data_IF_991673146337
#
_entry.id   IF_991673146337
#
_cell.length_a   1.000
_cell.length_b   1.000
_cell.length_c   1.000
_cell.angle_alpha   90.00
_cell.angle_beta   90.00
_cell.angle_gamma   90.00
#
_symmetry.space_group_name_H-M   'P 1'
#
loop_
_entity.id
_entity.type
_entity.pdbx_description
1 polymer ?
#
# COMPACT_ATOMS: atom_id res chain seq x y z
N UNK A 1 -12.96 18.67 -27.68
CA UNK A 1 -12.71 18.34 -29.16
C UNK A 1 -12.98 19.09 -30.40
N UNK A 2 -13.55 20.54 -29.66
CA UNK A 2 -14.11 20.94 -30.66
C UNK A 2 -12.98 22.33 -31.10
N UNK A 3 -11.99 22.59 -30.01
CA UNK A 3 -10.89 23.70 -30.37
C UNK A 3 -9.93 23.31 -31.23
N UNK A 4 -9.50 24.19 -32.51
CA UNK A 4 -8.53 23.74 -33.09
C UNK A 4 -6.91 23.71 -33.19
N UNK A 5 -6.19 23.16 -33.30
CA UNK A 5 -4.51 23.49 -32.51
C UNK A 5 -4.12 24.66 -33.03
N UNK A 6 -4.35 25.89 -33.81
CA UNK A 6 -3.91 26.93 -33.37
C UNK A 6 -4.67 28.10 -32.31
N UNK A 7 -5.95 27.61 -32.03
CA UNK A 7 -6.77 28.46 -31.37
C UNK A 7 -5.68 27.67 -29.68
N UNK A 8 -6.08 26.41 -29.86
CA UNK A 8 -4.81 25.47 -28.69
C UNK A 8 -3.73 26.24 -28.43
N UNK A 9 -3.29 26.58 -29.06
CA UNK A 9 -1.68 26.89 -29.38
C UNK A 9 -1.65 28.08 -28.72
N UNK A 10 -2.43 29.58 -29.61
CA UNK A 10 -3.00 31.02 -29.34
C UNK A 10 -3.18 30.93 -27.77
N UNK A 11 -4.13 30.05 -27.24
CA UNK A 11 -3.97 30.19 -25.70
C UNK A 11 -3.09 29.70 -25.36
N UNK A 12 -2.08 29.29 -25.62
CA UNK A 12 -1.07 28.51 -24.59
C UNK A 12 0.25 29.40 -24.59
N UNK A 13 0.41 29.80 -25.66
CA UNK A 13 1.07 31.48 -25.75
C UNK A 13 0.51 32.86 -24.90
N UNK A 14 -0.53 32.58 -25.04
CA UNK A 14 -0.92 34.20 -24.50
C UNK A 14 -0.81 34.17 -22.48
N UNK A 15 -1.20 32.69 -22.43
CA UNK A 15 -1.30 32.49 -20.59
C UNK A 15 -0.10 31.83 -20.33
N UNK A 16 1.49 31.72 -20.82
CA UNK A 16 2.55 30.85 -20.77
C UNK A 16 3.18 31.46 -19.39
N UNK A 17 3.30 30.37 -18.96
CA UNK A 17 3.51 30.77 -17.33
C UNK A 17 2.71 30.56 -16.17
N UNK A 18 1.26 30.57 -16.58
CA UNK A 18 0.21 30.68 -16.05
C UNK A 18 -0.57 29.64 -15.61
N UNK A 19 -1.26 28.75 -14.06
CA UNK A 19 -1.73 27.78 -14.09
C UNK A 19 -2.86 27.25 -15.26
N UNK A 20 -3.26 28.07 -15.52
CA UNK A 20 -4.78 28.24 -16.52
C UNK A 20 -4.37 27.85 -17.92
N UNK A 21 -2.98 27.75 -18.39
CA UNK A 21 -2.31 27.35 -19.48
C UNK A 21 -1.97 26.02 -18.72
N UNK A 22 -1.53 25.39 -18.03
CA UNK A 22 -1.14 23.90 -17.41
C UNK A 22 -2.33 23.48 -17.32
N UNK A 23 -3.13 22.97 -16.70
CA UNK A 23 -4.88 23.23 -16.81
C UNK A 23 -4.50 22.92 -18.12
N UNK A 24 -5.42 23.87 -18.74
CA UNK A 24 -5.95 23.46 -20.63
C UNK A 24 -5.15 22.34 -21.18
N UNK A 25 -3.53 22.43 -20.85
CA UNK A 25 -2.45 21.52 -21.62
C UNK A 25 -3.49 20.32 -21.31
N UNK A 26 -3.45 20.42 -19.87
CA UNK A 26 -3.32 18.80 -19.71
C UNK A 26 -4.85 18.26 -20.09
N UNK A 27 -5.67 19.11 -20.17
CA UNK A 27 -7.26 18.85 -20.78
C UNK A 27 -6.98 18.65 -21.98
N UNK A 28 -6.21 19.60 -23.57
CA UNK A 28 -6.30 19.71 -24.76
C UNK A 28 -5.13 18.02 -25.13
N UNK A 29 -4.07 18.13 -24.87
CA UNK A 29 -3.01 16.90 -24.69
C UNK A 29 -4.30 15.65 -25.05
N UNK A 30 -5.02 15.11 -24.14
CA UNK A 30 -5.91 13.96 -23.95
C UNK A 30 -6.56 13.75 -25.99
N UNK A 31 -7.28 15.28 -25.88
CA UNK A 31 -7.61 15.18 -26.84
C UNK A 31 -7.01 14.95 -28.62
N UNK A 32 -5.61 15.38 -28.21
CA UNK A 32 -4.91 15.97 -29.38
C UNK A 32 -3.89 14.39 -29.29
N UNK A 33 -4.30 13.37 -28.62
CA UNK A 33 -3.64 11.79 -28.66
C UNK A 33 -4.70 10.72 -28.87
N UNK A 34 -5.99 11.21 -28.39
CA UNK A 34 -6.94 10.79 -29.44
C UNK A 34 -7.06 10.90 -31.09
N UNK A 35 -6.80 12.17 -31.32
CA UNK A 35 -6.70 12.48 -32.70
C UNK A 35 -5.50 11.59 -33.65
N UNK A 36 -4.76 11.16 -32.96
CA UNK A 36 -3.27 10.54 -33.30
C UNK A 36 -2.43 11.96 -33.88
N UNK A 37 -2.46 13.23 -33.50
CA UNK A 37 -1.48 14.05 -34.19
C UNK A 37 -0.67 14.03 -33.15
N UNK A 38 0.50 13.29 -33.30
CA UNK A 38 1.74 12.90 -32.39
C UNK A 38 2.80 13.90 -32.68
N UNK A 39 2.71 14.61 -33.84
CA UNK A 39 3.65 16.16 -33.88
C UNK A 39 2.88 17.14 -33.24
N UNK A 40 1.70 17.31 -33.37
CA UNK A 40 1.41 18.59 -31.79
C UNK A 40 1.92 18.12 -30.65
N UNK A 41 1.04 16.93 -30.47
CA UNK A 41 1.44 16.54 -28.83
C UNK A 41 2.87 16.43 -28.20
N UNK A 42 3.87 16.09 -29.29
CA UNK A 42 5.19 16.47 -29.17
C UNK A 42 5.74 17.65 -29.16
N UNK A 43 5.15 18.73 -29.92
CA UNK A 43 5.61 20.03 -30.00
C UNK A 43 5.28 20.68 -28.69
N UNK A 44 3.84 20.76 -28.07
CA UNK A 44 3.19 21.24 -26.92
C UNK A 44 3.47 19.98 -25.59
N UNK A 45 4.17 19.54 -25.50
CA UNK A 45 4.63 18.10 -24.32
C UNK A 45 5.00 18.94 -23.41
N UNK A 46 4.92 18.99 -21.98
CA UNK A 46 5.38 19.34 -20.63
C UNK A 46 5.41 18.13 -20.03
N UNK A 47 6.49 17.53 -18.81
CA UNK A 47 6.20 17.04 -17.98
C UNK A 47 5.07 17.03 -16.88
N UNK A 48 4.54 15.07 -16.75
CA UNK A 48 2.90 15.61 -15.90
C UNK A 48 3.49 14.45 -15.34
N UNK A 49 2.21 14.70 -14.52
CA UNK A 49 2.01 13.17 -13.16
C UNK A 49 1.23 12.37 -14.17
N UNK A 50 0.43 12.98 -15.03
CA UNK A 50 -0.90 12.20 -16.16
C UNK A 50 -0.14 11.26 -16.46
N UNK A 51 -0.45 9.98 -15.69
CA UNK A 51 0.34 8.34 -16.57
C UNK A 51 -0.31 8.14 -17.89
N UNK A 52 -1.53 8.62 -18.46
CA UNK A 52 -2.43 8.21 -19.43
C UNK A 52 -1.69 9.19 -20.83
N UNK A 53 -1.17 10.50 -20.25
CA UNK A 53 -0.19 11.77 -21.35
C UNK A 53 1.09 11.05 -21.12
N UNK A 54 1.50 10.72 -19.89
CA UNK A 54 3.02 10.21 -20.32
C UNK A 54 3.08 9.00 -21.28
N UNK A 55 2.03 7.93 -21.15
CA UNK A 55 2.12 6.88 -22.07
C UNK A 55 1.64 7.11 -23.59
N UNK A 56 0.88 8.41 -23.95
CA UNK A 56 0.43 9.33 -24.84
C UNK A 56 2.05 9.54 -25.84
N UNK A 57 3.16 10.31 -24.71
CA UNK A 57 4.35 10.79 -25.30
C UNK A 57 5.17 9.60 -25.80
N UNK A 58 5.30 8.48 -25.23
CA UNK A 58 5.88 7.50 -25.91
C UNK A 58 5.28 7.17 -26.49
N UNK A 59 3.69 6.84 -26.80
CA UNK A 59 3.13 6.37 -28.02
C UNK A 59 3.19 7.23 -29.30
N UNK A 60 3.46 8.48 -29.13
CA UNK A 60 4.11 9.96 -29.98
C UNK A 60 5.46 9.56 -30.61
N UNK A 61 6.49 9.26 -29.97
CA UNK A 61 7.81 9.07 -30.09
C UNK A 61 7.76 8.10 -31.18
N UNK A 62 7.44 6.65 -30.57
CA UNK A 62 7.47 5.60 -31.13
C UNK A 62 6.67 5.50 -32.61
N UNK A 63 5.80 6.62 -33.01
CA UNK A 63 5.20 6.21 -34.24
C UNK A 63 5.55 7.04 -35.18
N UNK A 64 6.36 8.15 -34.70
CA UNK A 64 7.47 8.94 -34.87
C UNK A 64 8.88 8.41 -35.46
N UNK A 65 9.10 7.21 -35.12
CA UNK A 65 10.58 6.55 -35.36
C UNK A 65 11.37 6.86 -34.31
N UNK A 66 11.19 7.31 -33.04
CA UNK A 66 12.27 7.79 -32.12
C UNK A 66 11.60 6.81 -31.05
N UNK A 67 12.38 5.18 -30.99
CA UNK A 67 12.85 4.26 -30.12
C UNK A 67 13.96 4.09 -29.74
N UNK A 68 14.41 5.48 -28.73
CA UNK A 68 15.90 4.97 -28.72
C UNK A 68 15.77 4.80 -27.44
N UNK A 69 17.06 4.46 -26.63
CA UNK A 69 17.61 4.31 -25.30
C UNK A 69 16.57 4.82 -23.80
N UNK A 70 16.16 6.63 -24.40
CA UNK A 70 15.62 6.95 -23.57
C UNK A 70 14.03 6.44 -23.69
N UNK A 71 13.54 6.27 -24.64
CA UNK A 71 12.03 6.39 -24.60
C UNK A 71 12.07 4.86 -23.73
N UNK A 72 13.19 3.74 -24.19
CA UNK A 72 13.10 2.43 -23.41
C UNK A 72 12.89 2.83 -21.72
N UNK A 73 13.68 3.70 -21.36
CA UNK A 73 14.31 4.53 -19.57
C UNK A 73 12.49 4.84 -19.01
N UNK A 74 12.12 5.60 -20.17
CA UNK A 74 10.83 6.12 -19.84
C UNK A 74 9.82 5.21 -19.55
N UNK A 75 9.65 3.80 -20.68
CA UNK A 75 8.92 3.75 -20.71
C UNK A 75 9.08 2.31 -19.62
N UNK A 76 10.01 2.16 -19.43
CA UNK A 76 10.59 0.82 -18.35
C UNK A 76 10.03 1.61 -16.75
N UNK A 77 10.32 2.98 -16.49
CA UNK A 77 9.76 3.92 -15.51
C UNK A 77 8.22 3.57 -15.22
N UNK A 78 7.70 3.69 -16.50
CA UNK A 78 5.89 3.36 -16.76
C UNK A 78 5.71 1.97 -16.31
N UNK A 79 6.16 0.81 -16.53
CA UNK A 79 5.94 -0.20 -16.45
C UNK A 79 6.09 -0.97 -14.88
N UNK A 80 7.19 -0.31 -14.43
CA UNK A 80 7.53 -0.64 -13.28
C UNK A 80 6.40 -0.22 -11.87
N UNK A 81 5.69 0.22 -11.92
CA UNK A 81 4.33 0.56 -11.11
C UNK A 81 3.71 -0.39 -11.02
N UNK A 82 2.99 -0.75 -9.33
CA UNK A 82 2.34 -2.20 -9.08
C UNK A 82 0.88 -1.54 -9.14
N UNK A 83 0.79 -0.04 -9.63
CA UNK A 83 -0.91 0.24 -10.34
C UNK A 83 -1.45 -0.38 -11.47
N UNK A 84 -2.38 -0.51 -11.86
CA UNK A 84 -2.99 -0.37 -12.88
C UNK A 84 -2.48 0.54 -14.15
N UNK A 85 -2.75 0.08 -15.25
CA UNK A 85 -2.03 1.55 -16.06
C UNK A 85 -3.19 1.12 -17.28
N UNK A 86 -3.35 3.04 -17.43
CA UNK A 86 -4.83 3.37 -18.54
C UNK A 86 -4.75 2.30 -19.93
N UNK A 87 -5.34 2.15 -20.48
CA UNK A 87 -5.55 1.91 -22.29
C UNK A 87 -4.76 2.49 -22.73
N UNK A 88 -4.09 4.00 -22.78
CA UNK A 88 -3.61 4.40 -23.21
C UNK A 88 -1.86 4.08 -23.18
N UNK A 89 -1.52 3.48 -22.36
CA UNK A 89 -0.37 2.82 -22.18
C UNK A 89 -0.50 1.16 -22.79
N UNK A 90 -1.26 0.81 -23.74
CA UNK A 90 -1.24 -0.41 -23.91
C UNK A 90 -0.01 -0.39 -25.53
N UNK A 91 0.46 0.59 -26.24
CA UNK A 91 0.99 0.26 -27.39
C UNK A 91 2.55 0.87 -27.04
N UNK A 92 2.82 1.63 -25.72
CA UNK A 92 3.89 1.16 -25.12
C UNK A 92 4.52 -0.04 -24.45
N UNK A 93 3.57 -0.72 -23.73
CA UNK A 93 3.68 -2.05 -23.06
C UNK A 93 3.86 -2.47 -24.36
N UNK A 94 2.92 -2.93 -25.65
CA UNK A 94 3.77 -3.76 -26.84
C UNK A 94 4.69 -3.64 -27.10
N UNK A 95 5.35 -2.31 -27.46
CA UNK A 95 6.53 -1.96 -27.83
C UNK A 95 7.59 -2.40 -27.16
N UNK A 96 7.33 -2.15 -25.48
CA UNK A 96 8.25 -3.14 -24.74
C UNK A 96 8.44 -4.50 -24.75
N UNK A 97 7.62 -5.43 -25.51
CA UNK A 97 7.13 -6.92 -25.23
C UNK A 97 7.96 -6.82 -26.55
N UNK A 98 7.63 -5.87 -27.76
CA UNK A 98 8.00 -6.55 -29.43
C UNK A 98 9.73 -6.44 -29.27
N UNK A 99 10.48 -5.50 -28.00
CA UNK A 99 11.42 -5.80 -28.23
C UNK A 99 12.31 -6.62 -27.48
N UNK A 100 11.56 -7.21 -26.60
CA UNK A 100 12.32 -8.37 -25.40
C UNK A 100 12.76 -7.51 -24.45
N UNK A 101 12.22 -6.22 -23.84
CA UNK A 101 13.26 -5.17 -23.16
C UNK A 101 12.00 -5.70 -21.46
N UNK A 102 10.74 -6.78 -21.38
CA UNK A 102 10.03 -7.10 -20.42
C UNK A 102 10.69 -8.53 -20.06
N UNK A 103 12.10 -8.91 -19.15
CA UNK A 103 12.35 -9.86 -19.19
C UNK A 103 11.62 -10.18 -18.03
N UNK A 104 11.62 -11.40 -17.70
CA UNK A 104 11.11 -11.93 -16.73
C UNK A 104 11.72 -11.82 -14.98
N UNK A 105 12.52 -11.10 -14.88
CA UNK A 105 12.64 -10.18 -14.08
C UNK A 105 12.10 -8.50 -13.62
N UNK A 106 12.01 -8.47 -14.65
CA UNK A 106 10.89 -6.95 -14.61
C UNK A 106 9.35 -7.32 -14.47
N UNK A 107 8.84 -8.36 -15.01
CA UNK A 107 7.80 -8.39 -14.83
C UNK A 107 7.23 -9.35 -13.35
N UNK A 108 7.90 -9.83 -12.71
CA UNK A 108 7.86 -10.16 -11.15
C UNK A 108 8.19 -8.81 -10.41
N UNK A 109 9.52 -7.86 -10.46
CA UNK A 109 9.27 -6.82 -10.03
C UNK A 109 7.56 -6.07 -10.19
N UNK A 110 7.24 -5.50 -11.32
CA UNK A 110 5.78 -5.57 -11.66
C UNK A 110 4.65 -6.29 -10.32
N UNK A 111 4.87 -7.40 -11.00
CA UNK A 111 3.74 -8.63 -9.82
C UNK A 111 4.07 -8.16 -8.38
N UNK A 112 5.21 -8.47 -8.04
CA UNK A 112 5.51 -7.98 -6.58
C UNK A 112 5.24 -6.45 -6.08
N UNK A 113 5.36 -5.44 -6.81
CA UNK A 113 4.77 -4.11 -6.96
C UNK A 113 2.96 -3.82 -6.81
N UNK A 114 2.24 -4.49 -7.48
CA UNK A 114 1.21 -5.26 -7.89
C UNK A 114 0.56 -5.70 -6.27
N UNK A 115 1.24 -6.96 -5.86
CA UNK A 115 0.95 -7.57 -4.42
C UNK A 115 0.63 -6.72 -3.12
N UNK A 116 1.59 -5.48 -3.43
CA UNK A 116 1.76 -4.66 -2.33
C UNK A 116 1.02 -3.41 -2.32
N UNK A 117 0.50 -3.00 -3.62
CA UNK A 117 -1.07 -2.37 -4.11
C UNK A 117 -2.42 -3.37 -3.91
N UNK A 118 -2.22 -4.43 -3.70
CA UNK A 118 -3.41 -5.01 -3.06
C UNK A 118 -4.31 -5.43 -4.25
N UNK A 119 -3.59 -5.46 -5.55
CA UNK A 119 -3.84 -5.65 -7.01
C UNK A 119 -3.81 -6.78 -7.59
N UNK A 120 -4.69 -7.69 -7.65
CA UNK A 120 -3.85 -9.33 -8.13
C UNK A 120 -4.38 -9.17 -9.75
N UNK A 121 -5.62 -8.36 -10.16
CA UNK A 121 -5.83 -8.37 -11.62
C UNK A 121 -4.64 -7.68 -12.57
N UNK A 122 -3.91 -7.01 -11.55
CA UNK A 122 -2.65 -6.04 -12.26
C UNK A 122 -1.22 -6.80 -11.84
N UNK A 123 -1.37 -8.14 -10.73
CA UNK A 123 -0.24 -9.50 -11.13
C UNK A 123 -0.61 -9.99 -12.41
N UNK A 124 -1.84 -10.36 -12.50
CA UNK A 124 -2.26 -11.51 -13.57
C UNK A 124 -1.77 -11.09 -14.91
N UNK A 125 -2.27 -9.54 -15.27
CA UNK A 125 -1.37 -9.06 -16.33
C UNK A 125 -0.12 -8.83 -16.54
N UNK A 126 0.60 -8.41 -15.26
CA UNK A 126 2.35 -8.35 -15.36
C UNK A 126 3.05 -9.85 -15.80
N UNK A 127 2.39 -10.72 -15.35
CA UNK A 127 3.18 -12.28 -15.11
C UNK A 127 2.48 -12.72 -16.76
N UNK A 128 1.90 -12.26 -17.16
CA UNK A 128 1.99 -12.71 -19.11
C UNK A 128 3.34 -12.99 -19.67
N UNK A 129 3.52 -13.73 -20.19
CA UNK A 129 5.02 -14.12 -20.98
C UNK A 129 6.45 -14.25 -19.85
N UNK A 130 5.64 -14.63 -18.71
CA UNK A 130 6.66 -15.40 -17.64
C UNK A 130 6.87 -16.89 -18.30
N UNK A 131 7.69 -17.83 -18.22
CA UNK A 131 7.66 -18.96 -18.22
C UNK A 131 6.43 -20.13 -17.71
N UNK A 132 6.01 -20.83 -18.24
CA UNK A 132 5.03 -21.78 -17.52
C UNK A 132 4.64 -21.61 -16.31
N UNK A 133 5.61 -22.37 -15.49
CA UNK A 133 5.69 -22.50 -13.92
C UNK A 133 5.81 -20.98 -13.48
N UNK A 134 6.34 -20.25 -13.50
CA UNK A 134 6.10 -18.77 -12.96
C UNK A 134 5.03 -18.07 -13.19
N UNK A 135 4.39 -18.54 -14.59
CA UNK A 135 3.27 -17.79 -14.32
C UNK A 135 2.38 -18.20 -13.79
N UNK A 136 2.15 -19.80 -13.41
CA UNK A 136 1.51 -20.14 -12.77
C UNK A 136 1.51 -20.55 -11.66
N UNK A 137 2.93 -19.41 -11.03
CA UNK A 137 2.68 -19.45 -9.33
C UNK A 137 2.58 -17.61 -9.41
N UNK A 138 2.70 -16.95 -10.13
CA UNK A 138 2.44 -15.44 -10.02
C UNK A 138 0.65 -15.62 -10.12
N UNK A 139 0.06 -16.25 -11.08
CA UNK A 139 -1.36 -16.60 -11.24
C UNK A 139 -2.15 -16.65 -9.89
N UNK A 140 -1.34 -17.94 -9.07
CA UNK A 140 -1.76 -18.30 -7.85
C UNK A 140 -1.53 -17.57 -6.85
N UNK A 141 -0.44 -17.02 -6.30
CA UNK A 141 -0.16 -15.55 -6.09
C UNK A 141 -1.30 -14.45 -6.00
N UNK A 142 -1.29 -14.05 -6.93
CA UNK A 142 -3.08 -13.14 -7.38
C UNK A 142 -4.20 -13.73 -6.83
N UNK A 143 -4.49 -15.28 -6.92
CA UNK A 143 -5.52 -15.75 -6.62
C UNK A 143 -5.44 -16.10 -5.01
N UNK A 144 -4.57 -15.93 -4.27
CA UNK A 144 -4.30 -16.30 -2.97
C UNK A 144 -4.69 -14.88 -2.05
N UNK A 145 -4.50 -13.69 -2.70
CA UNK A 145 -4.89 -12.48 -2.09
C UNK A 145 -6.43 -11.88 -2.20
N UNK A 146 -6.70 -12.27 -3.49
CA UNK A 146 -7.95 -12.30 -3.78
C UNK A 146 -9.07 -13.60 -2.78
N UNK A 147 -8.37 -14.78 -2.16
CA UNK A 147 -8.79 -15.39 -1.24
C UNK A 147 -7.77 -16.46 -0.85
N UNK A 148 -7.18 -16.43 0.34
CA UNK A 148 -6.80 -17.31 1.04
C UNK A 148 -7.01 -18.67 0.74
N UNK A 149 -5.96 -19.86 0.13
CA UNK A 149 -6.53 -21.28 0.25
C UNK A 149 -5.00 -22.16 0.42
N UNK A 150 -5.54 -23.25 0.78
CA UNK A 150 -4.99 -24.39 1.28
C UNK A 150 -3.08 -24.54 0.53
N UNK A 151 -3.55 -24.58 -0.87
CA UNK A 151 -2.50 -24.81 -1.73
C UNK A 151 -1.20 -23.59 -1.67
N UNK A 152 -1.38 -22.64 -1.05
CA UNK A 152 -0.39 -21.81 -0.61
C UNK A 152 0.73 -22.79 0.17
N UNK A 153 0.02 -23.52 0.89
CA UNK A 153 1.25 -25.09 1.73
C UNK A 153 2.59 -25.11 0.56
N UNK A 154 1.86 -25.27 -0.85
CA UNK A 154 2.74 -25.96 -1.66
C UNK A 154 3.79 -24.94 -2.49
N UNK A 155 3.54 -24.14 -1.97
CA UNK A 155 4.38 -23.45 -2.81
C UNK A 155 6.03 -23.06 -2.53
N UNK A 156 7.17 -22.94 -3.53
CA UNK A 156 8.28 -22.56 -3.16
C UNK A 156 8.52 -21.71 -1.81
N UNK A 157 9.93 -22.32 -1.07
CA UNK A 157 9.80 -21.82 0.22
C UNK A 157 11.09 -20.26 -0.08
N UNK A 158 10.75 -19.76 -1.01
CA UNK A 158 11.21 -18.28 -1.70
C UNK A 158 10.65 -16.97 -0.62
N UNK A 159 11.52 -16.02 -0.22
CA UNK A 159 10.64 -14.87 0.36
C UNK A 159 9.73 -14.29 -0.70
N UNK A 160 9.33 -14.37 -1.72
CA UNK A 160 8.26 -13.95 -2.26
C UNK A 160 7.14 -14.70 -1.66
N UNK A 161 7.51 -16.13 -2.08
CA UNK A 161 5.79 -17.31 -1.33
C UNK A 161 5.92 -16.59 0.55
N UNK A 162 6.42 -15.86 0.59
CA UNK A 162 6.32 -15.83 2.05
C UNK A 162 5.44 -14.13 2.22
N UNK A 163 6.54 -13.54 1.43
CA UNK A 163 5.72 -12.09 1.30
C UNK A 163 4.11 -12.13 0.92
N UNK A 164 3.92 -13.01 0.19
CA UNK A 164 2.62 -12.66 -0.57
C UNK A 164 1.49 -13.43 0.46
N UNK A 165 1.80 -14.78 0.86
CA UNK A 165 1.33 -15.91 2.27
C UNK A 165 1.42 -14.31 3.32
N UNK A 166 2.19 -13.72 3.79
CA UNK A 166 1.94 -12.43 4.93
C UNK A 166 0.95 -11.70 4.60
N UNK A 167 0.95 -10.96 3.32
CA UNK A 167 0.15 -10.06 2.85
C UNK A 167 -1.35 -10.81 2.45
N UNK A 168 -1.12 -12.06 2.04
CA UNK A 168 -2.61 -12.59 2.15
C UNK A 168 -3.76 -12.62 3.16
N UNK A 169 -2.71 -13.09 4.40
CA UNK A 169 -3.28 -13.33 5.79
C UNK A 169 -3.57 -12.18 6.25
N UNK A 170 -2.68 -11.31 6.50
CA UNK A 170 -2.70 -9.76 6.60
C UNK A 170 -4.12 -8.91 6.30
N UNK A 171 -4.42 -9.28 4.76
CA UNK A 171 -5.47 -9.18 3.97
C UNK A 171 -6.77 -9.93 5.01
N UNK A 172 -6.66 -10.72 4.93
CA UNK A 172 -7.70 -11.74 5.64
C UNK A 172 -8.19 -11.41 6.52
N UNK A 173 -7.19 -11.04 7.63
CA UNK A 173 -7.34 -10.29 9.30
C UNK A 173 -7.93 -9.41 9.02
N UNK A 174 -7.95 -8.22 8.07
CA UNK A 174 -9.34 -7.12 8.53
C UNK A 174 -10.45 -7.81 8.43
N UNK A 175 -10.78 -8.81 7.04
CA UNK A 175 -12.45 -8.95 7.54
C UNK A 175 -12.63 -10.33 8.20
N UNK A 176 -11.88 -11.42 8.89
CA UNK A 176 -11.93 -12.49 9.25
C UNK A 176 -10.86 -12.69 10.71
N UNK A 177 -10.32 -11.96 11.20
CA UNK A 177 -9.53 -12.36 12.10
C UNK A 177 -9.20 -13.34 12.83
N UNK A 178 -10.59 -14.89 12.86
CA UNK A 178 -10.55 -16.08 13.27
C UNK A 178 -9.81 -16.96 12.30
N UNK A 179 -10.45 -16.52 10.96
CA UNK A 179 -9.91 -17.42 9.58
C UNK A 179 -8.27 -17.32 9.39
N UNK A 180 -7.71 -16.41 9.26
CA UNK A 180 -6.31 -15.91 9.28
C UNK A 180 -5.38 -16.32 10.70
N UNK A 181 -6.06 -16.77 11.89
CA UNK A 181 -5.24 -17.06 13.28
C UNK A 181 -5.51 -18.71 12.87
N UNK A 182 -6.29 -19.32 12.46
CA UNK A 182 -6.40 -20.79 11.97
C UNK A 182 -5.58 -21.30 10.94
N UNK A 183 -5.18 -20.22 9.84
CA UNK A 183 -4.63 -20.77 8.70
C UNK A 183 -2.90 -20.26 9.11
N UNK A 184 -2.48 -19.47 10.02
CA UNK A 184 -1.36 -19.17 9.88
C UNK A 184 0.08 -19.94 10.29
N UNK A 185 -0.39 -20.78 11.55
CA UNK A 185 0.49 -22.32 11.90
C UNK A 185 0.74 -22.72 10.42
N UNK A 186 0.04 -23.47 9.81
CA UNK A 186 0.11 -24.43 8.63
C UNK A 186 1.31 -23.62 7.80
N UNK A 187 0.59 -22.50 7.41
CA UNK A 187 1.75 -21.70 6.09
C UNK A 187 2.86 -21.13 6.59
N UNK A 188 2.70 -20.99 8.03
CA UNK A 188 4.27 -20.57 8.83
C UNK A 188 4.61 -21.47 8.69
N UNK A 189 4.35 -22.78 8.91
CA UNK A 189 5.31 -24.31 8.71
C UNK A 189 6.01 -24.30 7.60
N UNK A 190 5.06 -24.20 6.69
CA UNK A 190 4.92 -24.44 5.15
C UNK A 190 6.31 -24.05 4.73
N UNK A 191 6.11 -22.59 4.29
CA UNK A 191 7.18 -21.77 3.66
C UNK A 191 8.09 -21.04 4.79
N UNK A 192 8.23 -21.46 6.05
CA UNK A 192 9.57 -21.69 7.07
C UNK A 192 9.40 -19.82 7.27
N UNK A 193 8.25 -19.27 7.69
CA UNK A 193 7.89 -17.71 7.87
C UNK A 193 9.25 -17.37 9.55
N UNK A 194 9.79 -16.17 9.08
CA UNK A 194 10.59 -15.33 10.42
C UNK A 194 9.73 -15.55 11.37
N UNK A 195 10.06 -15.36 12.45
CA UNK A 195 9.16 -14.21 13.94
C UNK A 195 8.91 -12.89 13.40
N UNK A 196 9.81 -12.22 12.59
CA UNK A 196 8.77 -11.03 12.24
C UNK A 196 7.71 -10.67 11.23
N UNK A 197 7.82 -12.20 10.24
CA UNK A 197 6.72 -12.52 9.08
C UNK A 197 5.83 -12.81 9.76
N UNK A 198 5.26 -14.09 10.65
CA UNK A 198 4.75 -14.31 11.80
C UNK A 198 4.16 -13.38 12.64
N UNK A 199 4.73 -12.21 13.08
CA UNK A 199 4.72 -11.19 13.74
C UNK A 199 3.82 -10.09 13.37
N UNK A 200 4.26 -9.69 11.95
CA UNK A 200 3.07 -8.91 10.69
C UNK A 200 1.55 -9.48 10.53
N UNK A 201 1.67 -10.82 10.63
CA UNK A 201 0.25 -11.31 10.90
C UNK A 201 -0.17 -11.65 12.04
N UNK A 202 0.00 -11.63 12.88
CA UNK A 202 -0.27 -11.82 14.47
C UNK A 202 -0.94 -10.11 14.78
N UNK A 203 -0.45 -8.86 14.22
CA UNK A 203 -0.86 -7.41 14.68
C UNK A 203 -1.29 -7.11 13.59
N UNK A 204 -1.94 -7.94 12.51
CA UNK A 204 -3.46 -7.58 11.82
C UNK A 204 -4.29 -8.40 12.65
N UNK A 205 -4.39 -9.90 13.00
CA UNK A 205 -5.03 -10.11 13.86
C UNK A 205 -5.40 -9.69 15.30
N UNK A 206 -4.37 -8.89 15.70
CA UNK A 206 -4.69 -8.97 17.40
C UNK A 206 -5.59 -6.79 16.85
N UNK A 207 -4.89 -6.34 15.81
CA UNK A 207 -5.43 -5.24 15.32
C UNK A 207 -6.88 -5.25 14.90
N UNK A 208 -7.16 -5.65 13.84
CA UNK A 208 -8.63 -5.57 13.50
C UNK A 208 -9.66 -7.20 14.58
N UNK A 209 -9.05 -7.35 15.75
CA UNK A 209 -10.22 -7.97 16.94
C UNK A 209 -9.91 -6.74 17.79
N UNK A 210 -9.62 -6.22 18.03
CA UNK A 210 -9.05 -5.10 18.60
C UNK A 210 -10.32 -4.04 18.42
N UNK A 211 -10.23 -3.59 17.47
CA UNK A 211 -10.67 -2.80 16.46
C UNK A 211 -12.44 -2.72 16.15
N UNK A 212 -12.66 -3.55 16.28
CA UNK A 212 -14.01 -4.53 16.52
C UNK A 212 -14.42 -4.99 17.35
N UNK A 213 -13.88 -4.94 18.44
CA UNK A 213 -14.17 -5.25 19.59
C UNK A 213 -14.68 -6.64 20.28
N UNK A 214 -13.90 -7.48 19.00
CA UNK A 214 -14.29 -8.87 19.02
C UNK A 214 -13.85 -9.48 20.52
N UNK A 215 -14.74 -11.10 20.61
CA UNK A 215 -13.70 -11.59 21.75
C UNK A 215 -12.31 -12.25 21.70
N UNK A 216 -11.85 -12.47 21.99
CA UNK A 216 -10.04 -13.46 22.80
C UNK A 216 -9.17 -11.93 22.38
N UNK A 217 -9.90 -10.99 22.05
CA UNK A 217 -8.56 -9.87 22.18
C UNK A 217 -7.58 -9.43 22.78
N UNK A 218 -7.72 -9.53 24.43
CA UNK A 218 -6.56 -9.57 24.85
C UNK A 218 -5.98 -10.55 25.06
N UNK A 219 -6.05 -11.95 24.25
CA UNK A 219 -5.05 -13.02 24.11
C UNK A 219 -4.51 -12.87 22.64
N UNK A 220 -4.61 -12.48 21.86
CA UNK A 220 -4.58 -11.92 20.18
C UNK A 220 -3.35 -10.89 20.68
N UNK A 221 -3.89 -9.89 21.52
CA UNK A 221 -3.02 -8.93 21.70
C UNK A 221 -1.47 -9.62 22.43
N UNK A 222 -1.43 -10.81 23.54
CA UNK A 222 -0.70 -11.04 24.18
C UNK A 222 0.10 -12.07 22.88
N UNK A 223 -0.56 -12.56 21.94
CA UNK A 223 0.26 -13.37 21.15
C UNK A 223 1.19 -12.46 20.17
N UNK A 224 0.93 -10.91 20.06
CA UNK A 224 1.58 -10.19 19.09
C UNK A 224 3.46 -10.09 20.06
N UNK A 225 4.09 -10.41 18.86
CA UNK A 225 5.86 -10.40 19.63
C UNK A 225 5.90 -8.80 20.05
N UNK A 226 6.40 -8.58 21.05
CA UNK A 226 7.05 -6.90 21.79
C UNK A 226 7.48 -6.39 20.44
N UNK A 227 8.75 -6.66 19.35
CA UNK A 227 8.85 -6.22 18.39
C UNK A 227 8.30 -5.82 17.26
N UNK A 228 6.89 -6.43 17.05
CA UNK A 228 5.87 -5.96 16.05
C UNK A 228 5.22 -5.24 16.75
N UNK A 229 4.71 -4.41 18.04
CA UNK A 229 4.28 -3.52 18.60
C UNK A 229 4.93 -1.93 17.99
N UNK A 230 3.84 -1.23 17.41
CA UNK A 230 4.03 0.24 16.86
C UNK A 230 3.11 1.21 17.73
N UNK A 231 2.96 2.35 17.96
CA UNK A 231 2.47 3.30 18.82
C UNK A 231 0.78 2.79 18.48
N UNK A 232 0.53 2.64 17.43
CA UNK A 232 -1.22 2.18 17.21
C UNK A 232 -1.42 0.86 18.09
N UNK A 233 -1.11 -0.40 18.00
CA UNK A 233 -1.13 -0.93 18.70
C UNK A 233 -1.01 -1.05 20.15
N UNK A 234 -0.21 -0.62 20.59
CA UNK A 234 -0.17 -0.20 22.44
C UNK A 234 -1.45 0.95 22.41
N UNK A 235 -1.97 2.08 21.80
CA UNK A 235 -2.83 2.43 22.08
C UNK A 235 -4.31 1.70 21.96
N UNK A 236 -4.37 0.81 21.03
CA UNK A 236 -5.36 -0.33 20.93
C UNK A 236 -5.67 -1.10 22.22
N UNK A 237 -4.75 -1.33 22.72
CA UNK A 237 -4.08 -2.27 23.96
C UNK A 237 -4.34 -1.85 24.93
N UNK A 238 -4.75 -0.36 24.59
CA UNK A 238 -5.11 0.52 26.17
C UNK A 238 -6.59 0.49 26.26
N UNK A 239 -7.00 0.98 24.52
CA UNK A 239 -8.59 1.36 24.82
C UNK A 239 -9.08 -0.10 25.04
N UNK A 240 -8.95 -1.09 24.53
CA UNK A 240 -9.71 -2.08 24.60
C UNK A 240 -9.42 -2.86 26.19
N UNK A 241 -8.84 -2.91 26.90
CA UNK A 241 -8.74 -3.10 28.23
C UNK A 241 -9.85 -2.13 29.03
N UNK A 242 -9.53 -0.43 28.69
CA UNK A 242 -10.49 0.53 28.53
C UNK A 242 -12.39 0.18 28.67
N UNK A 243 -12.44 -0.35 27.48
CA UNK A 243 -14.04 -0.75 27.14
C UNK A 243 -14.45 -1.91 27.72
N UNK A 244 -12.85 -2.68 28.00
CA UNK A 244 -13.85 -4.12 28.73
C UNK A 244 -13.60 -4.00 29.93
N UNK A 245 -13.41 -2.49 30.66
CA UNK A 245 -13.84 -1.89 32.25
C UNK A 245 -12.55 -3.19 33.28
N UNK A 246 -11.14 -3.37 32.32
CA UNK A 246 -10.62 -4.20 32.83
C UNK A 246 -9.75 -2.85 33.35
N UNK A 247 -9.59 -1.74 34.64
CA UNK A 247 -8.52 -1.07 34.86
C UNK A 247 -6.94 -1.43 34.70
N UNK A 248 -6.90 -2.43 35.65
CA UNK A 248 -5.60 -2.93 35.75
C UNK A 248 -5.08 -3.34 34.55
N UNK A 249 -5.19 -3.71 33.61
CA UNK A 249 -5.22 -4.03 32.59
C UNK A 249 -4.77 -2.72 30.96
N UNK A 250 -5.35 -2.07 31.75
CA UNK A 250 -5.56 -0.05 30.94
C UNK A 250 -4.53 0.16 31.28
N UNK A 251 -4.08 0.38 32.74
CA UNK A 251 -2.98 0.58 33.61
C UNK A 251 -1.35 0.30 32.89
N UNK A 252 -1.52 -0.72 33.17
CA UNK A 252 -0.36 -1.88 32.30
C UNK A 252 -0.25 -1.13 30.73
N UNK A 253 -1.66 -1.45 30.19
CA UNK A 253 -0.64 -1.45 28.60
C UNK A 253 -0.46 0.26 28.37
N UNK A 254 -0.89 1.02 29.19
CA UNK A 254 -0.36 2.55 28.72
C UNK A 254 0.80 2.62 29.25
N UNK A 255 1.61 2.27 30.59
CA UNK A 255 2.61 2.14 31.18
C UNK A 255 4.07 1.10 29.99
N UNK A 256 3.53 0.27 28.95
CA UNK A 256 4.24 -0.30 28.37
C UNK A 256 4.64 0.35 26.61
N UNK A 257 3.85 1.49 26.99
CA UNK A 257 3.59 2.32 25.74
C UNK A 257 5.28 2.83 25.25
N UNK A 258 5.68 3.46 24.20
CA UNK A 258 7.16 3.73 24.32
C UNK A 258 7.66 5.28 25.01
N UNK A 259 8.02 5.49 25.71
CA UNK A 259 8.51 6.81 26.04
C UNK A 259 7.70 8.33 25.26
N UNK A 260 7.82 8.14 24.08
CA UNK A 260 7.32 9.53 23.19
C UNK A 260 6.02 9.28 23.03
N UNK A 261 5.33 8.24 23.40
CA UNK A 261 4.34 7.86 23.21
C UNK A 261 3.54 8.44 24.31
N UNK A 262 3.93 7.92 25.54
CA UNK A 262 3.48 7.65 27.21
C UNK A 262 3.29 9.13 27.33
N UNK A 263 4.29 10.16 27.04
CA UNK A 263 4.17 11.40 27.31
C UNK A 263 3.17 12.19 26.69
N UNK A 264 2.53 11.60 25.81
CA UNK A 264 1.29 12.36 25.12
C UNK A 264 0.46 12.62 26.09
N UNK A 265 -0.27 13.65 26.38
CA UNK A 265 -1.06 14.31 27.19
C UNK A 265 -2.28 13.71 27.49
N UNK A 266 -2.92 13.10 26.37
CA UNK A 266 -3.83 11.94 26.51
C UNK A 266 -3.25 10.55 27.51
N UNK A 267 -2.28 10.26 27.18
CA UNK A 267 -1.87 9.15 28.05
C UNK A 267 -1.94 9.30 29.23
N UNK A 268 -0.89 10.71 29.47
CA UNK A 268 -0.48 10.97 30.74
C UNK A 268 -2.49 11.28 31.40
N UNK A 269 -3.19 12.00 31.11
CA UNK A 269 -4.56 12.11 31.77
C UNK A 269 -4.93 10.66 32.16
N UNK A 270 -5.48 9.77 30.81
CA UNK A 270 -5.76 7.94 31.10
C UNK A 270 -4.56 7.69 32.42
N UNK A 271 -3.38 7.55 31.96
CA UNK A 271 -2.48 7.05 33.14
C UNK A 271 -2.90 7.57 34.45
N UNK A 272 -2.97 9.14 35.07
CA UNK A 272 -3.52 9.49 35.79
C UNK A 272 -5.08 8.71 36.49
N UNK A 273 -5.99 9.12 35.56
CA UNK A 273 -7.45 8.44 35.78
C UNK A 273 -7.30 7.04 36.13
N UNK A 274 -6.51 5.93 35.27
CA UNK A 274 -6.50 4.57 35.76
C UNK A 274 -5.60 4.13 37.15
N UNK A 275 -4.71 4.98 37.40
CA UNK A 275 -3.91 5.06 38.31
C UNK A 275 -4.89 4.86 39.57
N UNK A 276 -5.63 6.13 39.86
CA UNK A 276 -7.06 6.62 40.60
C UNK A 276 -7.74 5.38 40.98
N UNK A 277 -8.40 4.74 39.87
CA UNK A 277 -9.43 3.59 39.79
C UNK A 277 -8.52 2.51 40.57
N UNK A 278 -7.51 2.46 40.03
CA UNK A 278 -6.53 1.31 40.71
C UNK A 278 -5.66 1.61 42.30
N UNK A 279 -5.97 2.32 43.05
CA UNK A 279 -5.77 3.11 44.16
C UNK A 279 -4.41 3.19 44.44
N UNK A 280 -4.19 4.01 43.35
CA UNK A 280 -2.67 4.64 43.20
C UNK A 280 -2.94 6.27 43.07
N UNK A 281 -3.45 6.67 44.03
CA UNK A 281 -4.45 8.26 43.47
C UNK A 281 -3.04 9.03 44.17
N UNK A 282 -1.88 9.06 44.76
CA UNK A 282 -1.06 9.71 44.99
C UNK A 282 0.14 9.62 43.88
N UNK A 283 0.34 8.56 43.01
CA UNK A 283 0.85 8.90 41.35
C UNK A 283 -0.35 9.57 40.63
N UNK A 284 -1.52 10.18 40.35
CA UNK A 284 -2.28 10.64 39.32
C UNK A 284 -2.03 11.99 39.38
N UNK A 285 -1.81 12.74 40.53
CA UNK A 285 -1.47 14.35 40.37
C UNK A 285 -0.65 14.70 40.07
N UNK A 286 0.76 14.31 39.63
CA UNK A 286 1.70 14.80 38.84
C UNK A 286 1.62 14.44 37.68
N UNK A 287 1.10 13.38 36.88
CA UNK A 287 0.72 13.40 35.71
C UNK A 287 -0.62 14.08 35.54
N UNK A 288 -1.31 14.68 35.96
CA UNK A 288 -2.64 15.52 36.09
C UNK A 288 -2.11 16.75 35.19
N UNK A 289 -1.43 17.00 36.17
CA UNK A 289 -0.32 18.47 36.42
C UNK A 289 0.00 18.25 34.72
N UNK A 290 0.89 17.48 34.20
CA UNK A 290 1.67 17.25 33.16
C UNK A 290 0.76 17.46 32.02
N UNK A 291 -0.14 16.68 31.97
CA UNK A 291 -1.69 16.71 31.18
C UNK A 291 -1.77 18.21 30.82
N UNK A 292 -2.25 19.00 31.94
CA UNK A 292 -3.08 20.29 31.99
C UNK A 292 -2.20 21.37 31.09
N UNK A 293 -0.88 21.00 31.24
CA UNK A 293 0.26 22.04 30.28
C UNK A 293 -0.44 21.68 28.69
N UNK A 294 -0.93 20.75 28.40
CA UNK A 294 -1.31 20.80 26.65
C UNK A 294 -2.91 21.36 26.35
N UNK A 295 -2.55 22.26 25.40
CA UNK A 295 -4.64 23.02 25.17
C UNK A 295 -5.34 21.86 24.19
N UNK A 296 -4.81 20.73 24.55
CA UNK A 296 -5.53 19.47 23.61
C UNK A 296 -6.72 18.63 24.71
N UNK A 297 -8.00 18.42 24.07
CA UNK A 297 -9.12 17.72 25.02
C UNK A 297 -8.12 16.26 25.07
N UNK A 298 -8.59 15.79 26.52
CA UNK A 298 -7.58 14.57 27.01
C UNK A 298 -9.05 13.42 27.34
#
# INVERSE_FOLDING_TARGET
DNVSNTQAQGFLQRYAGQPVAESFRSTWLPAVARRQDWTTLLANWKPTDNVGLRCAQLTARQATGKLDAQWSRDALTLWRTGKGLPDACDPVVAGLESRGELSPALRWERVEAAADAQLPAVMRTAARGLPAADLALANDYAAFLDKVHPRASSWPRTERSRRIAVDGLAKLAKSDPDAAEQQLPQLASALGFSEAQRGQVLYQIALWTVASYLPDSARRLNAVPDASYDERLHEWRAREAMARGDWPAALAAIRKMPATQRSDSRWQYFEARLAEKTGAAAAAQPLYRAAAQSPTFH
#
